data_IF_801108475969
#
_entry.id   IF_801108475969
#
_cell.length_a   1.000
_cell.length_b   1.000
_cell.length_c   1.000
_cell.angle_alpha   90.00
_cell.angle_beta   90.00
_cell.angle_gamma   90.00
#
_symmetry.space_group_name_H-M   'P 1'
#
loop_
_entity.id
_entity.type
_entity.pdbx_description
1 polymer ?
#
# COMPACT_ATOMS: atom_id res chain seq x y z
N UNK A 1 -4.31 11.10 -34.36
CA UNK A 1 -4.85 11.92 -32.78
C UNK A 1 -4.76 11.73 -31.70
N UNK A 2 -4.39 10.44 -31.15
CA UNK A 2 -3.53 10.51 -29.96
C UNK A 2 -2.32 10.34 -29.66
N UNK A 3 -1.41 10.69 -30.51
CA UNK A 3 -0.08 11.24 -30.51
C UNK A 3 0.17 12.78 -30.51
N UNK A 4 -0.85 13.57 -30.78
CA UNK A 4 -0.78 14.99 -30.72
C UNK A 4 -0.88 15.23 -29.43
N UNK A 5 -1.95 14.39 -28.48
CA UNK A 5 -2.30 15.02 -27.58
C UNK A 5 -1.16 14.53 -26.07
N UNK A 6 -0.80 13.38 -26.69
CA UNK A 6 0.61 12.99 -25.86
C UNK A 6 1.41 13.70 -25.80
N UNK A 7 1.78 14.49 -27.01
CA UNK A 7 3.19 15.35 -26.89
C UNK A 7 2.58 16.69 -26.56
N UNK A 8 1.22 17.20 -26.60
CA UNK A 8 0.79 18.57 -25.87
C UNK A 8 0.96 18.23 -24.31
N UNK A 9 0.60 17.63 -23.51
CA UNK A 9 0.93 17.10 -22.09
C UNK A 9 2.58 17.03 -21.50
N UNK A 10 3.38 16.53 -22.55
CA UNK A 10 4.58 16.18 -22.47
C UNK A 10 5.19 17.87 -22.50
N UNK A 11 4.73 18.36 -23.39
CA UNK A 11 5.52 19.98 -23.35
C UNK A 11 4.90 20.85 -22.39
N UNK A 12 3.89 20.82 -21.98
CA UNK A 12 3.07 21.68 -20.48
C UNK A 12 3.59 21.06 -19.56
N UNK A 13 4.07 19.53 -18.93
CA UNK A 13 5.09 19.05 -17.75
C UNK A 13 6.37 19.48 -18.10
N UNK A 14 7.41 20.21 -19.19
CA UNK A 14 8.30 20.24 -19.43
C UNK A 14 8.04 21.91 -19.05
N UNK A 15 7.77 22.58 -19.45
CA UNK A 15 7.02 23.95 -19.68
C UNK A 15 7.18 24.90 -17.86
N UNK A 16 6.17 23.82 -17.33
CA UNK A 16 5.72 24.48 -16.21
C UNK A 16 7.13 24.32 -14.74
N UNK A 17 7.64 25.55 -15.27
CA UNK A 17 8.61 26.20 -13.92
C UNK A 17 8.47 27.79 -13.45
N UNK A 18 7.18 28.20 -13.08
CA UNK A 18 6.75 29.82 -12.49
C UNK A 18 5.61 29.45 -11.89
N UNK A 19 5.84 30.19 -10.53
CA UNK A 19 4.79 30.24 -9.57
C UNK A 19 3.38 30.36 -9.74
N UNK A 20 2.61 30.08 -9.19
CA UNK A 20 1.05 30.74 -8.77
C UNK A 20 -0.07 30.24 -9.97
N UNK A 21 -0.81 29.36 -9.84
CA UNK A 21 -1.93 29.45 -10.53
C UNK A 21 -2.16 28.91 -11.90
N UNK A 22 -0.97 29.54 -12.60
CA UNK A 22 -1.53 29.02 -14.21
C UNK A 22 -0.40 27.40 -14.04
N UNK A 23 0.38 26.68 -13.18
CA UNK A 23 1.76 25.39 -12.95
C UNK A 23 -0.06 24.47 -12.95
N UNK A 24 -0.91 25.23 -12.26
CA UNK A 24 -2.11 24.21 -11.85
C UNK A 24 -3.09 24.05 -12.70
N UNK A 25 -3.57 24.85 -13.29
CA UNK A 25 -4.30 24.59 -14.72
C UNK A 25 -3.77 23.78 -15.95
N UNK A 26 -2.19 23.71 -15.73
CA UNK A 26 -1.45 22.98 -16.81
C UNK A 26 -1.31 21.88 -16.27
N UNK A 27 -1.33 21.03 -15.16
CA UNK A 27 -1.01 20.36 -14.54
C UNK A 27 -2.51 19.55 -14.67
N UNK A 28 -4.18 20.04 -14.77
CA UNK A 28 -4.72 19.38 -14.42
C UNK A 28 -5.26 18.64 -15.90
N UNK A 29 -5.09 19.21 -16.90
CA UNK A 29 -4.56 19.05 -18.35
C UNK A 29 -3.91 18.02 -19.05
N UNK A 30 -2.71 18.05 -18.29
CA UNK A 30 -1.74 16.81 -18.10
C UNK A 30 -2.36 15.78 -17.67
N UNK A 31 -2.56 15.73 -16.86
CA UNK A 31 -3.37 14.97 -15.39
C UNK A 31 -4.48 13.59 -16.10
N UNK A 32 -5.11 14.67 -17.19
CA UNK A 32 -6.83 14.09 -17.63
C UNK A 32 -6.17 13.35 -18.86
N UNK A 33 -4.86 13.85 -19.54
CA UNK A 33 -4.72 12.83 -20.70
C UNK A 33 -3.98 11.95 -20.34
N UNK A 34 -3.35 12.20 -19.26
CA UNK A 34 -2.44 11.00 -18.58
C UNK A 34 -3.39 9.63 -18.42
N UNK A 35 -4.61 10.10 -17.33
CA UNK A 35 -5.90 8.88 -17.13
C UNK A 35 -6.40 8.68 -18.17
N UNK A 36 -6.53 9.02 -19.59
CA UNK A 36 -7.73 8.92 -20.55
C UNK A 36 -6.33 7.89 -21.75
N UNK A 37 -5.18 7.91 -21.43
CA UNK A 37 -4.56 6.67 -22.33
C UNK A 37 -4.75 5.41 -22.46
N UNK A 38 -5.02 4.68 -23.30
CA UNK A 38 -5.27 3.16 -23.30
C UNK A 38 -3.51 2.64 -23.26
N UNK A 39 -4.36 1.22 -22.19
CA UNK A 39 -2.98 0.70 -21.70
C UNK A 39 -2.49 0.06 -22.94
N UNK A 40 -2.55 -0.47 -23.85
CA UNK A 40 -1.30 -0.69 -24.89
C UNK A 40 -0.35 0.47 -25.44
N UNK A 41 -0.93 1.75 -25.36
CA UNK A 41 0.02 2.94 -25.93
C UNK A 41 0.48 3.36 -24.51
N UNK A 42 0.30 3.16 -23.38
CA UNK A 42 0.98 3.03 -22.54
C UNK A 42 2.41 2.81 -21.80
N UNK A 43 3.05 1.68 -22.85
CA UNK A 43 4.46 1.26 -22.28
C UNK A 43 5.25 2.69 -23.38
N UNK A 44 5.18 2.78 -24.51
CA UNK A 44 5.66 3.51 -25.14
C UNK A 44 5.26 4.87 -24.51
N UNK A 45 4.05 5.65 -24.31
CA UNK A 45 4.12 6.93 -23.40
C UNK A 45 4.95 6.63 -22.08
N UNK A 46 5.21 5.87 -21.25
CA UNK A 46 5.62 5.48 -19.92
C UNK A 46 7.44 5.87 -19.94
N UNK A 47 8.11 5.21 -21.41
CA UNK A 47 9.21 5.56 -21.92
C UNK A 47 9.20 7.03 -21.98
N UNK A 48 8.56 7.57 -23.10
CA UNK A 48 9.05 9.02 -23.42
C UNK A 48 8.74 9.94 -22.28
N UNK A 49 7.43 9.70 -21.19
CA UNK A 49 7.32 10.64 -19.97
C UNK A 49 8.71 10.69 -18.76
N UNK A 50 9.37 8.97 -18.98
CA UNK A 50 10.61 8.92 -18.42
C UNK A 50 11.72 9.83 -18.99
N UNK A 51 11.96 9.97 -20.24
CA UNK A 51 13.29 10.36 -21.44
C UNK A 51 12.39 11.62 -20.68
N UNK A 52 11.92 12.43 -20.71
CA UNK A 52 11.05 13.71 -20.34
C UNK A 52 11.65 14.26 -19.60
N UNK A 53 12.21 13.42 -18.50
CA UNK A 53 12.25 13.68 -16.87
C UNK A 53 10.72 13.78 -16.11
N UNK A 54 9.72 13.56 -16.52
CA UNK A 54 8.50 13.62 -15.85
C UNK A 54 8.40 13.23 -14.20
N UNK A 55 9.02 12.08 -14.18
CA UNK A 55 9.63 11.33 -13.12
C UNK A 55 9.23 12.07 -11.80
N UNK A 56 10.57 12.62 -11.70
CA UNK A 56 11.02 13.35 -10.53
C UNK A 56 10.05 14.89 -10.40
N UNK A 57 9.81 15.17 -11.40
CA UNK A 57 8.70 16.28 -11.05
C UNK A 57 7.39 16.12 -10.91
N UNK A 58 6.85 15.33 -10.91
CA UNK A 58 5.58 14.47 -10.29
C UNK A 58 6.03 14.25 -8.64
N UNK A 59 7.05 13.44 -8.55
CA UNK A 59 7.55 13.36 -7.24
C UNK A 59 7.55 14.89 -6.79
N UNK A 60 8.48 15.72 -6.83
CA UNK A 60 8.54 17.07 -6.58
C UNK A 60 7.32 17.75 -6.33
N UNK A 61 6.30 18.15 -7.11
CA UNK A 61 5.06 17.91 -6.70
C UNK A 61 4.04 17.82 -5.58
N UNK A 62 4.43 16.38 -5.97
CA UNK A 62 3.66 15.57 -4.64
C UNK A 62 3.92 15.68 -3.39
N UNK A 63 5.87 16.00 -3.17
CA UNK A 63 6.64 16.41 -1.90
C UNK A 63 6.09 17.76 -1.56
N UNK A 64 5.47 18.73 -2.65
CA UNK A 64 5.15 19.96 -1.92
C UNK A 64 4.07 20.04 -1.12
N UNK A 65 2.89 19.31 -1.97
CA UNK A 65 1.59 19.19 -1.41
C UNK A 65 1.82 18.93 0.11
N UNK A 66 2.67 17.85 0.03
CA UNK A 66 2.95 16.69 1.62
C UNK A 66 3.44 17.75 2.86
N UNK A 67 3.91 18.77 2.19
CA UNK A 67 4.18 19.92 3.24
C UNK A 67 3.22 20.58 3.24
N UNK A 68 2.32 20.79 2.90
CA UNK A 68 1.20 21.82 2.77
C UNK A 68 0.35 20.72 4.02
N UNK A 69 0.32 19.53 3.71
CA UNK A 69 -0.67 19.00 4.59
C UNK A 69 0.23 18.49 6.11
N UNK A 70 1.56 18.74 6.51
CA UNK A 70 1.71 18.53 7.56
C UNK A 70 1.86 19.73 8.19
N UNK A 71 1.89 20.91 7.57
CA UNK A 71 1.28 22.06 8.86
C UNK A 71 -0.37 22.72 8.39
N UNK A 72 -0.94 21.90 8.46
CA UNK A 72 -2.38 21.39 8.30
C UNK A 72 -3.14 22.31 7.43
N UNK A 73 -2.57 22.60 6.81
CA UNK A 73 -3.30 23.30 5.66
C UNK A 73 -4.36 22.43 4.83
N UNK A 74 -5.52 22.85 4.21
CA UNK A 74 -6.44 21.87 3.59
C UNK A 74 -5.72 21.79 2.47
N UNK A 75 -5.93 20.34 1.35
CA UNK A 75 -5.91 20.41 0.17
C UNK A 75 -6.28 20.98 -0.51
N UNK A 76 -5.96 22.24 -1.43
CA UNK A 76 -6.53 23.14 -1.67
C UNK A 76 -7.22 22.45 -3.48
N UNK A 77 -6.25 21.83 -3.75
CA UNK A 77 -6.82 20.91 -5.35
C UNK A 77 -6.66 18.92 -5.28
N UNK A 78 -7.84 18.98 -4.73
CA UNK A 78 -7.76 17.43 -4.39
C UNK A 78 -7.39 16.63 -6.04
N UNK A 79 -8.32 16.83 -6.91
CA UNK A 79 -8.62 16.86 -7.87
C UNK A 79 -6.93 16.56 -8.70
N UNK A 80 -5.99 17.48 -8.62
CA UNK A 80 -4.51 17.42 -9.03
C UNK A 80 -3.73 16.46 -8.59
N UNK A 81 -4.17 16.76 -6.98
CA UNK A 81 -3.29 15.37 -5.82
C UNK A 81 -4.32 14.13 -6.62
N UNK A 82 -4.95 13.83 -6.64
CA UNK A 82 -5.54 12.48 -7.10
C UNK A 82 -4.92 12.11 -8.50
N UNK A 83 -5.05 12.74 -9.41
CA UNK A 83 -4.52 12.69 -10.86
C UNK A 83 -2.81 12.87 -10.72
N UNK A 84 -1.94 13.22 -9.83
CA UNK A 84 -0.57 13.15 -9.87
C UNK A 84 -0.39 11.80 -9.09
N UNK A 85 -0.98 11.51 -8.12
CA UNK A 85 -0.99 10.08 -7.80
C UNK A 85 -1.55 8.83 -8.32
N UNK A 86 -2.43 9.29 -9.25
CA UNK A 86 -2.83 8.39 -10.29
C UNK A 86 -1.79 7.74 -11.57
N UNK A 87 -1.35 9.15 -11.92
CA UNK A 87 -0.20 8.98 -13.47
C UNK A 87 1.00 8.01 -12.08
N UNK A 88 1.43 8.59 -11.05
CA UNK A 88 2.47 8.14 -9.88
C UNK A 88 2.20 6.33 -10.12
N UNK A 89 0.79 6.02 -9.79
CA UNK A 89 0.54 4.42 -9.73
C UNK A 89 0.28 4.14 -11.08
N UNK A 90 0.26 4.43 -12.37
CA UNK A 90 0.01 3.74 -13.29
C UNK A 90 1.57 3.50 -13.64
N UNK A 91 2.29 4.67 -13.62
CA UNK A 91 3.94 4.66 -13.83
C UNK A 91 4.56 3.46 -12.68
N UNK A 92 4.39 3.25 -11.52
CA UNK A 92 4.79 2.19 -10.91
C UNK A 92 4.68 0.56 -10.66
N UNK A 93 4.18 0.60 -11.86
CA UNK A 93 3.48 -0.54 -12.81
C UNK A 93 4.93 -1.52 -13.39
N UNK A 94 5.69 -0.39 -13.86
CA UNK A 94 7.12 -0.75 -14.33
C UNK A 94 8.01 -0.37 -13.88
N UNK A 95 8.61 -1.40 -13.26
CA UNK A 95 9.92 -1.85 -12.62
C UNK A 95 11.23 -0.78 -12.85
N UNK A 96 11.57 -0.56 -13.82
CA UNK A 96 11.87 0.27 -14.82
C UNK A 96 11.83 1.75 -13.66
N UNK A 97 10.86 2.30 -13.73
CA UNK A 97 10.23 3.56 -13.10
C UNK A 97 10.26 3.95 -11.76
N UNK A 98 10.50 2.63 -10.82
CA UNK A 98 10.18 2.87 -9.62
C UNK A 98 10.98 3.13 -8.74
N UNK A 99 12.20 3.21 -9.48
CA UNK A 99 13.58 3.65 -9.04
C UNK A 99 13.80 5.13 -8.96
N UNK A 100 12.61 5.99 -9.80
CA UNK A 100 12.82 7.22 -9.73
C UNK A 100 11.51 7.51 -8.75
N UNK A 101 10.63 6.41 -8.47
CA UNK A 101 9.58 6.66 -7.89
C UNK A 101 9.68 6.65 -6.52
N UNK A 102 10.75 5.62 -5.97
CA UNK A 102 11.23 5.82 -4.32
C UNK A 102 10.76 7.03 -3.66
N UNK A 103 11.02 8.41 -3.83
CA UNK A 103 11.37 9.12 -3.05
C UNK A 103 9.77 9.92 -3.00
N UNK A 104 8.69 9.41 -3.45
CA UNK A 104 7.23 9.65 -3.60
C UNK A 104 6.74 8.97 -2.58
N UNK A 105 7.50 7.72 -1.85
CA UNK A 105 6.41 7.01 -0.77
C UNK A 105 6.25 7.77 0.58
N UNK A 106 6.96 8.28 0.97
CA UNK A 106 7.13 9.45 1.96
C UNK A 106 5.29 10.13 2.27
N UNK A 107 5.67 10.60 0.85
CA UNK A 107 4.05 11.38 0.28
C UNK A 107 2.97 10.89 0.38
N UNK A 108 3.11 9.76 -0.47
CA UNK A 108 1.79 9.06 -0.26
C UNK A 108 1.41 8.47 1.13
N UNK A 109 2.47 8.01 1.86
CA UNK A 109 2.08 7.30 3.08
C UNK A 109 1.31 8.45 3.94
N UNK A 110 1.91 9.50 3.61
CA UNK A 110 0.96 10.78 4.64
C UNK A 110 -0.18 10.88 3.97
N UNK A 111 -0.52 10.35 2.55
CA UNK A 111 -1.85 10.78 2.12
C UNK A 111 -2.75 9.54 1.93
N UNK A 112 -2.24 8.88 2.33
CA UNK A 112 -2.75 7.07 2.44
C UNK A 112 -3.41 7.33 4.00
N UNK A 113 -2.45 7.98 5.27
CA UNK A 113 -2.99 8.06 6.45
C UNK A 113 -3.60 9.40 7.36
N UNK A 114 -3.62 10.14 6.49
CA UNK A 114 -4.74 11.33 7.13
C UNK A 114 -6.39 11.28 6.92
N UNK A 115 -6.77 11.86 7.97
CA UNK A 115 -7.77 12.22 8.14
C UNK A 115 -8.28 13.05 7.06
N UNK A 116 -7.27 13.68 6.68
CA UNK A 116 -7.65 14.88 5.58
C UNK A 116 -7.72 15.19 4.13
N UNK A 117 -7.55 14.32 3.93
CA UNK A 117 -7.84 13.77 2.25
C UNK A 117 -9.16 13.01 2.35
N UNK A 118 -9.70 13.34 1.15
CA UNK A 118 -11.11 12.11 0.48
C UNK A 118 -10.33 10.77 0.36
N UNK A 119 -11.51 9.74 1.07
CA UNK A 119 -11.32 8.45 0.21
C UNK A 119 -10.74 8.22 -1.15
N UNK A 120 -10.73 8.99 -1.80
CA UNK A 120 -10.36 9.01 -3.16
C UNK A 120 -9.04 8.87 -3.47
N UNK A 121 -8.45 9.84 -2.65
CA UNK A 121 -6.81 10.17 -2.24
C UNK A 121 -6.23 9.38 -1.75
N UNK A 122 -6.93 8.73 -0.74
CA UNK A 122 -6.47 7.68 0.71
C UNK A 122 -6.35 6.33 -0.87
N UNK A 123 -7.30 6.14 -1.21
CA UNK A 123 -7.57 5.08 -2.17
C UNK A 123 -6.60 4.99 -3.30
N UNK A 124 -6.20 5.93 -3.99
CA UNK A 124 -5.21 6.09 -4.96
C UNK A 124 -3.69 6.14 -4.27
N UNK A 125 -3.78 6.47 -3.58
CA UNK A 125 -2.38 6.40 -2.97
C UNK A 125 -1.80 5.30 -2.33
N UNK A 126 -2.89 4.22 -2.02
CA UNK A 126 -3.06 2.68 -1.38
C UNK A 126 -2.25 1.77 -2.53
N UNK A 127 -3.10 1.94 -3.78
CA UNK A 127 -2.60 1.92 -5.08
C UNK A 127 -1.61 1.53 -5.52
N UNK A 128 -1.29 3.02 -6.00
CA UNK A 128 0.59 3.76 -5.57
C UNK A 128 1.42 2.68 -4.93
N UNK A 129 1.32 2.54 -3.65
CA UNK A 129 2.21 2.28 -2.23
C UNK A 129 1.99 0.75 -2.80
N UNK A 130 0.73 0.10 -3.20
CA UNK A 130 1.09 -1.81 -3.34
C UNK A 130 1.69 -1.55 -4.79
N UNK A 131 2.26 -0.99 -5.67
CA UNK A 131 2.47 -0.92 -6.92
C UNK A 131 4.33 -1.09 -6.48
N UNK A 132 4.38 -0.17 -5.59
CA UNK A 132 5.86 0.34 -5.14
C UNK A 132 5.90 -0.86 -4.13
N UNK A 133 5.22 -1.13 -3.29
CA UNK A 133 5.83 -2.59 -2.17
C UNK A 133 6.08 -3.55 -2.64
N UNK A 134 5.96 -3.67 -4.40
CA UNK A 134 6.71 -4.88 -4.81
C UNK A 134 8.11 -4.94 -4.47
N UNK A 135 9.12 -3.70 -4.61
CA UNK A 135 10.35 -4.07 -4.38
C UNK A 135 10.68 -3.68 -2.82
N UNK A 136 10.86 -4.96 -2.03
CA UNK A 136 11.09 -5.32 -0.90
C UNK A 136 12.11 -4.14 -0.22
N UNK A 137 13.22 -2.97 -1.25
CA UNK A 137 14.02 -2.21 -0.91
C UNK A 137 13.70 -0.94 -0.60
N UNK A 138 12.43 -0.86 -0.81
CA UNK A 138 11.30 0.20 -0.36
C UNK A 138 10.67 0.84 1.08
N UNK A 139 10.37 -0.85 2.13
CA UNK A 139 9.71 -1.08 2.41
C UNK A 139 10.05 -0.12 3.94
N UNK A 140 11.32 0.23 4.20
CA UNK A 140 11.37 0.93 5.41
C UNK A 140 10.69 1.75 5.71
N UNK A 141 10.39 2.95 4.81
CA UNK A 141 9.05 4.07 5.01
C UNK A 141 7.78 3.50 5.57
N UNK A 142 7.54 2.32 5.08
CA UNK A 142 6.23 1.48 5.22
C UNK A 142 5.69 1.50 7.30
N UNK A 143 6.94 1.13 7.49
CA UNK A 143 6.96 0.54 8.67
C UNK A 143 6.07 2.10 9.42
N UNK A 144 5.73 2.62 9.36
CA UNK A 144 5.00 3.91 9.64
C UNK A 144 3.63 4.08 9.08
N UNK A 145 3.31 3.22 8.18
CA UNK A 145 1.90 3.09 7.72
C UNK A 145 1.95 1.92 8.03
N UNK A 146 2.14 0.75 8.76
CA UNK A 146 1.44 -0.46 9.42
C UNK A 146 0.35 -0.42 10.14
N UNK A 147 0.13 0.18 11.23
CA UNK A 147 -0.56 0.51 11.86
C UNK A 147 -1.86 0.57 11.42
N UNK A 148 -1.83 1.79 10.66
CA UNK A 148 -3.21 2.67 9.58
C UNK A 148 -3.76 1.52 9.04
N UNK A 149 -2.54 0.22 8.47
CA UNK A 149 -3.27 -0.66 7.45
C UNK A 149 -4.00 -1.40 8.34
N UNK A 150 -3.79 -2.02 9.46
CA UNK A 150 -4.55 -2.85 10.01
C UNK A 150 -5.55 -1.71 10.53
N UNK A 151 -6.30 -0.52 10.84
CA UNK A 151 -7.24 -0.25 11.33
C UNK A 151 -8.25 0.62 10.40
N UNK A 152 -7.78 -0.05 8.88
CA UNK A 152 -8.12 0.14 7.69
C UNK A 152 -9.20 -1.54 7.94
N UNK A 153 -8.42 -2.48 8.12
CA UNK A 153 -9.45 -3.89 8.55
C UNK A 153 -10.60 -3.82 8.91
N UNK A 154 -10.73 -2.93 9.84
CA UNK A 154 -11.30 -2.80 10.92
C UNK A 154 -12.85 -1.62 10.69
N UNK A 155 -12.38 -0.78 9.90
CA UNK A 155 -13.15 0.49 9.58
C UNK A 155 -13.09 0.87 8.75
N UNK A 156 -12.51 0.76 7.53
CA UNK A 156 -12.42 0.69 6.39
C UNK A 156 -13.29 0.06 5.37
N UNK A 157 -13.91 1.36 4.57
CA UNK A 157 -14.53 0.66 3.22
C UNK A 157 -13.90 -0.59 2.71
N UNK A 158 -14.85 -1.27 1.99
CA UNK A 158 -14.54 -2.55 1.20
C UNK A 158 -13.05 -2.06 0.24
N UNK A 159 -12.81 -1.35 -0.80
CA UNK A 159 -11.87 -1.19 -1.81
C UNK A 159 -10.50 -0.86 -1.04
N UNK A 160 -10.98 0.31 0.07
CA UNK A 160 -10.28 0.78 1.15
C UNK A 160 -9.57 -0.74 1.64
N UNK A 161 -10.15 -1.73 2.40
CA UNK A 161 -9.57 -2.79 2.96
C UNK A 161 -8.87 -3.49 2.64
N UNK A 162 -9.59 -3.88 1.03
CA UNK A 162 -8.74 -4.69 0.03
C UNK A 162 -7.09 -4.05 -0.48
N UNK A 163 -7.16 -2.83 -0.54
CA UNK A 163 -6.02 -2.22 -1.04
C UNK A 163 -4.60 -2.24 -0.09
N UNK A 164 -5.09 -2.21 1.38
CA UNK A 164 -4.47 -2.21 2.87
C UNK A 164 -4.08 -3.66 2.96
N UNK A 165 -4.88 -4.71 2.66
CA UNK A 165 -4.27 -6.26 2.57
C UNK A 165 -3.47 -6.02 1.41
N UNK A 166 -3.26 -5.77 0.30
CA UNK A 166 -2.34 -5.59 -0.69
C UNK A 166 -0.94 -5.71 -0.66
N UNK A 167 -1.28 -3.92 0.11
CA UNK A 167 0.32 -3.88 1.05
C UNK A 167 0.49 -4.69 2.21
N UNK A 168 -0.08 -4.91 2.79
CA UNK A 168 0.49 -5.29 3.65
C UNK A 168 1.07 -7.35 3.19
N UNK A 169 0.44 -7.69 2.74
CA UNK A 169 0.78 -8.84 1.77
C UNK A 169 1.86 -8.77 1.04
N UNK A 170 2.73 -7.71 0.39
CA UNK A 170 3.59 -7.13 -0.15
C UNK A 170 4.97 -7.16 1.24
N UNK A 171 4.71 -6.24 1.73
CA UNK A 171 5.46 -6.00 3.30
C UNK A 171 5.50 -7.68 4.22
N UNK A 172 4.33 -8.24 4.05
CA UNK A 172 4.52 -10.04 4.66
C UNK A 172 5.81 -10.70 4.23
N UNK A 173 6.22 -10.46 2.98
CA UNK A 173 7.21 -10.97 2.37
C UNK A 173 9.03 -10.77 2.56
N UNK A 174 8.68 -9.56 3.39
CA UNK A 174 10.21 -9.23 3.68
C UNK A 174 9.99 -9.89 5.10
N UNK A 175 10.98 -10.54 5.53
CA UNK A 175 11.14 -10.39 6.79
C UNK A 175 11.84 -9.57 7.76
N UNK A 176 12.28 -8.51 7.57
CA UNK A 176 12.72 -7.20 8.09
C UNK A 176 11.80 -6.33 8.64
N UNK A 177 9.80 -6.76 7.78
CA UNK A 177 9.07 -5.86 7.79
C UNK A 177 8.44 -6.88 9.40
N UNK A 178 8.21 -8.23 9.05
CA UNK A 178 8.02 -9.12 10.26
C UNK A 178 7.42 -8.72 12.02
N UNK A 179 8.71 -8.17 12.43
CA UNK A 179 8.74 -7.35 13.44
C UNK A 179 8.06 -6.00 13.58
N UNK A 180 7.34 -5.27 12.91
CA UNK A 180 6.97 -4.38 12.95
C UNK A 180 5.12 -4.41 12.63
N UNK A 181 5.04 -5.54 11.74
CA UNK A 181 3.79 -6.21 11.73
C UNK A 181 3.10 -6.99 13.19
N UNK A 182 4.03 -7.40 13.77
CA UNK A 182 3.99 -7.90 15.41
C UNK A 182 3.78 -6.74 16.33
N UNK A 183 4.65 -5.95 15.84
CA UNK A 183 4.54 -4.61 16.86
C UNK A 183 2.81 -3.81 17.34
N UNK A 184 2.83 -4.07 15.77
CA UNK A 184 1.55 -3.32 15.80
C UNK A 184 0.10 -4.09 16.50
N UNK A 185 -0.81 -2.87 16.81
CA UNK A 185 -1.88 -3.20 17.59
C UNK A 185 -2.69 -3.92 16.38
N UNK A 186 -2.66 -4.79 16.91
CA UNK A 186 -3.55 -6.28 16.54
C UNK A 186 -5.01 -5.69 16.09
N UNK A 187 -5.82 -5.94 14.65
CA UNK A 187 -6.89 -5.44 14.16
C UNK A 187 -8.00 -6.52 15.01
N UNK A 188 -9.05 -5.81 15.36
CA UNK A 188 -10.53 -6.58 16.02
C UNK A 188 -10.89 -7.71 14.90
N UNK A 189 -10.56 -7.57 13.91
CA UNK A 189 -11.56 -9.09 12.66
C UNK A 189 -10.19 -9.71 12.48
N UNK A 190 -9.36 -9.61 13.15
CA UNK A 190 -7.95 -10.65 12.86
C UNK A 190 -8.46 -12.59 12.79
N UNK A 191 -9.74 -12.50 13.73
CA UNK A 191 -10.00 -13.67 13.74
C UNK A 191 -11.29 -14.51 12.37
N UNK A 192 -12.32 -12.85 12.39
CA UNK A 192 -13.02 -12.85 11.86
C UNK A 192 -12.92 -13.05 9.94
N UNK A 193 -11.67 -12.61 9.69
CA UNK A 193 -11.12 -12.55 8.73
C UNK A 193 -10.99 -14.03 7.98
N UNK A 194 -10.80 -15.12 8.87
CA UNK A 194 -10.08 -16.05 8.71
C UNK A 194 -11.44 -17.00 8.94
N UNK A 195 -12.75 -16.83 8.40
CA UNK A 195 -14.22 -17.37 7.79
C UNK A 195 -14.10 -18.01 6.61
N UNK A 196 -14.67 -19.22 5.97
CA UNK A 196 -15.23 -19.41 4.85
C UNK A 196 -15.97 -18.33 4.31
N UNK A 197 -16.65 -18.02 4.95
CA UNK A 197 -17.67 -17.21 4.61
C UNK A 197 -17.06 -15.77 3.95
N UNK A 198 -15.95 -15.35 4.87
CA UNK A 198 -15.20 -14.01 4.22
C UNK A 198 -15.16 -14.08 2.61
N UNK A 199 -14.97 -12.68 2.19
CA UNK A 199 -14.97 -13.25 0.63
C UNK A 199 -13.61 -13.05 -0.23
N UNK A 200 -13.08 -14.21 -1.02
CA UNK A 200 -12.11 -15.01 -1.81
C UNK A 200 -10.89 -14.05 -1.19
N UNK A 201 -11.17 -12.83 -2.26
CA UNK A 201 -9.99 -12.22 -2.03
C UNK A 201 -9.36 -11.15 -1.18
N UNK A 202 -10.61 -11.09 0.41
CA UNK A 202 -9.92 -10.35 1.29
C UNK A 202 -9.23 -11.67 2.00
N UNK A 203 -9.91 -13.21 2.13
CA UNK A 203 -9.48 -13.68 2.82
C UNK A 203 -8.29 -14.72 2.25
N UNK A 204 -7.50 -14.86 0.91
CA UNK A 204 -6.43 -14.89 0.70
C UNK A 204 -5.55 -13.87 0.62
N UNK A 205 -5.29 -12.67 0.66
CA UNK A 205 -4.48 -12.19 1.44
C UNK A 205 -4.36 -12.00 2.67
N UNK A 206 -5.14 -12.38 3.48
CA UNK A 206 -4.58 -12.07 4.51
C UNK A 206 -4.28 -13.80 5.15
N UNK A 207 -4.89 -14.85 4.51
CA UNK A 207 -4.10 -15.97 5.00
C UNK A 207 -2.53 -16.51 4.53
N UNK A 208 -2.43 -15.31 3.47
CA UNK A 208 -0.86 -15.23 2.86
C UNK A 208 -0.25 -14.38 3.80
N UNK A 209 -0.70 -13.28 4.58
CA UNK A 209 -0.09 -12.36 5.21
C UNK A 209 0.18 -13.43 6.26
N UNK A 210 -0.65 -14.27 7.26
CA UNK A 210 -0.65 -14.61 8.67
C UNK A 210 0.58 -15.78 8.05
N UNK A 211 0.62 -16.48 6.95
CA UNK A 211 1.74 -17.59 6.26
C UNK A 211 3.16 -17.24 6.60
N UNK A 212 2.94 -16.22 6.12
CA UNK A 212 4.72 -15.63 6.01
C UNK A 212 4.69 -14.78 7.32
N UNK A 213 3.81 -14.35 7.98
CA UNK A 213 4.58 -13.57 9.60
C UNK A 213 4.61 -14.94 10.12
N UNK A 214 3.98 -15.69 10.60
CA UNK A 214 3.97 -16.97 11.40
C UNK A 214 5.10 -18.15 10.65
N UNK A 215 5.68 -17.92 9.97
CA UNK A 215 6.50 -18.96 8.77
C UNK A 215 7.89 -18.03 9.40
N UNK A 216 8.03 -16.62 9.30
CA UNK A 216 9.13 -15.98 9.49
C UNK A 216 9.41 -15.89 10.72
N UNK A 217 8.12 -15.75 12.01
CA UNK A 217 8.12 -16.33 13.41
C UNK A 217 9.10 -17.83 13.76
N UNK A 218 8.90 -18.14 13.13
CA UNK A 218 9.32 -19.74 13.57
C UNK A 218 10.48 -19.85 13.06
N UNK A 219 10.96 -20.19 11.57
CA UNK A 219 12.32 -19.14 10.85
C UNK A 219 13.54 -18.54 11.87
N UNK A 220 13.04 -17.61 12.35
CA UNK A 220 13.52 -16.40 12.58
C UNK A 220 13.88 -16.47 14.79
N UNK A 221 12.84 -17.27 14.77
CA UNK A 221 12.55 -17.38 16.48
C UNK A 221 12.19 -16.38 17.17
N UNK A 222 11.26 -15.58 16.79
CA UNK A 222 10.90 -13.94 16.82
C UNK A 222 10.05 -14.12 18.41
N UNK A 223 10.62 -13.62 19.39
CA UNK A 223 9.68 -13.22 20.26
C UNK A 223 9.27 -11.90 20.88
N UNK A 224 8.24 -11.61 21.77
CA UNK A 224 8.00 -10.21 22.26
C UNK A 224 8.63 -9.51 22.49
N UNK A 225 10.30 -9.76 22.96
CA UNK A 225 11.38 -9.08 22.83
C UNK A 225 12.35 -8.74 21.71
N UNK A 226 12.07 -9.40 20.74
CA UNK A 226 12.39 -9.15 19.35
C UNK A 226 11.88 -7.66 18.80
N UNK A 227 10.96 -7.92 19.31
CA UNK A 227 9.93 -6.36 19.08
C UNK A 227 10.29 -5.28 18.41
N UNK A 228 10.52 -4.47 17.54
CA UNK A 228 10.94 -2.68 17.48
C UNK A 228 10.11 -2.33 18.67
N UNK A 229 10.71 -0.95 19.33
CA UNK A 229 10.28 -0.29 20.63
C UNK A 229 9.31 0.92 19.87
N UNK A 230 10.00 1.29 18.77
CA UNK A 230 8.97 2.47 17.97
C UNK A 230 8.05 1.79 17.33
N UNK A 231 6.83 2.95 17.64
CA UNK A 231 5.47 2.30 17.35
C UNK A 231 5.06 0.97 17.57
N UNK A 232 5.54 0.48 18.74
CA UNK A 232 5.09 -1.17 19.58
C UNK A 232 3.86 -0.29 20.13
N UNK A 233 2.61 -1.14 20.04
CA UNK A 233 1.20 -1.24 20.54
C UNK A 233 1.56 -1.39 22.10
N UNK A 234 0.81 -1.43 23.55
CA UNK A 234 1.48 -1.55 24.38
C UNK A 234 0.79 -3.25 24.84
N UNK A 235 1.17 -3.76 25.51
CA UNK A 235 1.09 -5.16 25.39
C UNK A 235 0.02 -5.09 26.64
N UNK A 236 -1.39 -6.01 25.70
CA UNK A 236 -1.62 -7.09 25.35
C UNK A 236 -1.91 -7.28 23.82
N UNK A 237 -2.01 -5.88 23.20
CA UNK A 237 -2.38 -5.24 22.01
C UNK A 237 -1.72 -5.45 20.83
N UNK A 238 -0.88 -5.92 21.05
CA UNK A 238 0.55 -5.90 20.00
C UNK A 238 -0.30 -7.52 19.38
N UNK A 239 0.30 -7.49 18.00
CA UNK A 239 -0.15 -8.84 16.79
C UNK A 239 0.80 -9.83 17.26
N UNK A 240 1.50 -9.30 18.03
CA UNK A 240 2.14 -11.20 18.84
C UNK A 240 1.26 -11.91 19.63
N UNK A 241 1.08 -10.85 20.81
CA UNK A 241 0.40 -11.40 22.19
C UNK A 241 -1.10 -12.00 21.19
N UNK A 242 -1.34 -11.16 20.29
CA UNK A 242 -3.05 -11.53 19.83
C UNK A 242 -2.87 -12.76 19.04
N UNK A 243 -1.82 -13.17 18.16
CA UNK A 243 -2.02 -14.43 17.35
C UNK A 243 -1.13 -15.64 19.09
N UNK A 244 -0.32 -15.37 19.45
CA UNK A 244 0.10 -16.41 20.59
C UNK A 244 -0.62 -16.48 21.80
N UNK A 245 -1.28 -15.37 21.84
CA UNK A 245 -2.09 -15.53 23.07
C UNK A 245 -3.14 -16.89 23.28
N UNK A 246 -2.77 -17.67 24.37
CA UNK A 246 -3.55 -19.12 25.15
C UNK A 246 -5.12 -19.33 24.20
N UNK A 247 -5.87 -17.86 24.37
CA UNK A 247 -6.78 -18.53 23.53
C UNK A 247 -7.20 -18.54 22.52
N UNK A 248 -6.80 -17.77 21.88
CA UNK A 248 -6.83 -16.82 20.15
C UNK A 248 -5.82 -17.68 20.03
N UNK A 249 -4.73 -18.03 20.22
CA UNK A 249 -3.72 -19.36 19.44
C UNK A 249 -4.99 -20.58 19.38
N UNK A 250 -5.45 -21.18 20.25
CA UNK A 250 -6.85 -22.14 20.04
C UNK A 250 -7.76 -22.02 18.79
N UNK A 251 -8.11 -20.55 18.85
CA UNK A 251 -9.32 -20.30 17.72
C UNK A 251 -8.62 -20.01 16.54
N UNK A 252 -7.78 -19.34 16.35
CA UNK A 252 -6.61 -19.75 14.99
C UNK A 252 -6.40 -21.10 14.52
N UNK A 253 -5.91 -21.52 15.23
CA UNK A 253 -5.74 -23.18 15.12
C UNK A 253 -6.98 -24.09 14.29
N UNK A 254 -7.74 -23.63 15.26
CA UNK A 254 -9.13 -23.96 14.65
C UNK A 254 -9.63 -23.81 13.21
N UNK A 255 -9.56 -22.38 13.20
CA UNK A 255 -10.15 -21.87 11.64
C UNK A 255 -9.39 -22.28 10.86
N UNK A 256 -7.77 -21.92 11.10
CA UNK A 256 -6.85 -22.45 9.74
C UNK A 256 -7.09 -23.87 9.48
N UNK A 257 -7.66 -25.01 10.42
CA UNK A 257 -7.54 -26.16 10.58
C UNK A 257 -8.69 -26.35 8.85
N UNK A 258 -9.93 -25.70 9.29
CA UNK A 258 -11.14 -25.41 8.41
C UNK A 258 -10.75 -25.31 7.52
N UNK A 259 -10.13 -24.25 7.41
CA UNK A 259 -9.54 -23.69 6.32
C UNK A 259 -8.48 -24.52 4.80
N UNK A 260 -7.97 -25.36 5.83
CA UNK A 260 -6.68 -26.27 4.70
C UNK A 260 -7.88 -27.45 4.04
N UNK A 261 -9.35 -27.44 4.01
CA UNK A 261 -10.49 -27.97 3.24
C UNK A 261 -11.18 -26.77 2.57
N UNK A 262 -10.50 -25.95 2.41
CA UNK A 262 -11.17 -24.63 1.92
C UNK A 262 -11.21 -24.94 0.35
N UNK A 263 -12.13 -24.64 -0.96
CA UNK A 263 -12.24 -25.12 -1.97
C UNK A 263 -11.26 -23.88 -3.27
N UNK A 264 -11.14 -23.12 -2.49
CA UNK A 264 -9.93 -22.14 -3.48
C UNK A 264 -8.50 -22.68 -2.99
N UNK A 265 -7.31 -23.27 -3.80
CA UNK A 265 -6.28 -24.12 -3.98
C UNK A 265 -5.28 -23.58 -3.20
N UNK A 266 -5.23 -22.04 -3.10
CA UNK A 266 -4.31 -20.97 -2.63
C UNK A 266 -5.04 -20.70 -1.42
N UNK A 267 -6.51 -20.45 -0.69
CA UNK A 267 -6.47 -20.71 0.54
C UNK A 267 -5.93 -21.70 1.41
N UNK A 268 -6.17 -22.78 0.69
CA UNK A 268 -6.11 -24.15 1.22
C UNK A 268 -4.45 -24.20 1.36
N UNK A 269 -3.69 -23.91 0.81
CA UNK A 269 -2.68 -24.16 0.58
C UNK A 269 -1.52 -22.99 1.58
N UNK A 270 -2.30 -21.87 1.60
CA UNK A 270 -1.84 -20.62 2.79
C UNK A 270 -2.17 -21.27 3.97
N UNK A 271 -3.26 -21.39 4.23
CA UNK A 271 -4.14 -22.39 5.25
C UNK A 271 -3.21 -23.29 5.69
N UNK A 272 -2.47 -24.59 4.90
CA UNK A 272 -1.78 -25.18 5.20
C UNK A 272 -0.29 -25.36 5.94
N UNK A 273 0.26 -23.64 5.37
CA UNK A 273 1.42 -23.25 5.25
C UNK A 273 1.50 -23.19 7.27
N UNK A 274 0.84 -22.44 7.66
CA UNK A 274 0.26 -21.63 8.60
C UNK A 274 0.03 -22.92 9.85
N UNK A 275 -0.98 -23.72 9.06
CA UNK A 275 -1.24 -25.27 10.15
C UNK A 275 0.03 -25.43 10.65
N UNK A 276 0.98 -26.31 9.84
CA UNK A 276 2.40 -26.37 10.33
C UNK A 276 3.53 -25.82 10.76
N UNK A 277 3.01 -24.59 10.56
CA UNK A 277 4.01 -23.74 11.78
C UNK A 277 3.54 -24.06 13.23
N UNK A 278 2.33 -23.77 13.52
CA UNK A 278 1.67 -23.62 15.12
C UNK A 278 1.33 -25.41 15.59
N UNK A 279 1.66 -26.29 14.56
CA UNK A 279 1.81 -27.61 15.36
C UNK A 279 3.30 -27.80 15.29
#
# INVERSE_FOLDING_TARGET
>A
SSERRVKGAQDVLVSSTREDHSVVEGSEVVVEEISATDPSSLSHYEDNLREAGALPKLTSLLSAHRMALRVGQSITYPAVINGVISCINNMAMNQHNQKHLKDCIPALIDFASTDKTDESVQLASLQALTNLSVNSEYHTPYTKLVQQLFEYLDHGGHSVKLQALKVLANLSTNEQMVPHLLAAKAPACLLSLLSPDTETDLLIRWTTILANVIQTVKDRGLTATSLPHEYKAPSPETTYTALYGHVTLQKLKSKVFVLCRHGNTDIRHQASRIHRCLT
#
